data_IF_889430999116
#
_entry.id   IF_889430999116
#
_cell.length_a   1.000
_cell.length_b   1.000
_cell.length_c   1.000
_cell.angle_alpha   90.00
_cell.angle_beta   90.00
_cell.angle_gamma   90.00
#
_symmetry.space_group_name_H-M   'P 1'
#
loop_
_entity.id
_entity.type
_entity.pdbx_description
1 polymer ?
#
# COMPACT_ATOMS: atom_id res chain seq x y z
N UNK A 1 -21.11 27.73 35.63
CA UNK A 1 -20.85 26.69 34.20
C UNK A 1 -19.38 26.23 34.09
N UNK A 2 -18.89 25.59 33.81
CA UNK A 2 -17.68 25.13 33.81
C UNK A 2 -18.15 24.48 32.00
N UNK A 3 -17.21 24.79 30.97
CA UNK A 3 -17.11 24.62 29.69
C UNK A 3 -16.13 23.25 29.17
N UNK A 4 -16.55 21.74 29.19
CA UNK A 4 -15.93 20.71 29.00
C UNK A 4 -15.19 20.86 27.73
N UNK A 5 -14.31 21.26 27.65
CA UNK A 5 -13.11 20.84 26.52
C UNK A 5 -12.64 19.34 26.68
N UNK A 6 -13.04 18.78 26.01
CA UNK A 6 -12.56 17.03 25.59
C UNK A 6 -12.25 16.88 24.77
N UNK A 7 -10.76 17.42 25.04
CA UNK A 7 -9.64 16.82 24.62
C UNK A 7 -9.01 15.49 25.00
N UNK A 8 -8.76 14.20 24.32
CA UNK A 8 -8.68 12.94 24.08
C UNK A 8 -7.58 13.39 24.68
N UNK A 9 -7.37 12.95 25.77
CA UNK A 9 -5.65 12.73 26.79
C UNK A 9 -4.71 12.30 25.94
N UNK A 10 -3.87 12.36 24.93
CA UNK A 10 -2.38 11.68 24.53
C UNK A 10 -2.07 11.63 25.77
N UNK A 11 -1.70 10.37 25.91
CA UNK A 11 -1.09 9.45 27.71
C UNK A 11 -0.20 9.91 27.37
N UNK A 12 0.69 10.58 27.95
CA UNK A 12 2.06 11.11 28.06
C UNK A 12 3.10 10.45 28.33
N UNK A 13 3.39 9.83 26.55
CA UNK A 13 4.37 8.94 26.75
C UNK A 13 5.73 9.20 27.30
N UNK A 14 6.46 9.00 28.45
CA UNK A 14 7.37 9.62 28.81
C UNK A 14 8.68 10.20 28.10
N UNK A 15 9.59 10.86 29.01
CA UNK A 15 10.22 11.66 28.29
C UNK A 15 11.37 10.86 27.31
N UNK A 16 11.41 11.03 25.79
CA UNK A 16 12.37 9.97 25.40
C UNK A 16 11.92 8.97 24.50
N UNK A 17 10.32 8.47 24.49
CA UNK A 17 10.08 7.26 23.99
C UNK A 17 8.93 8.10 22.54
N UNK A 18 9.02 7.25 21.62
CA UNK A 18 8.93 7.75 20.29
C UNK A 18 7.52 8.20 20.03
N UNK A 19 6.98 8.59 19.24
CA UNK A 19 5.43 9.30 19.32
C UNK A 19 4.12 8.35 19.05
N UNK A 20 3.32 8.19 19.16
CA UNK A 20 2.34 6.71 18.87
C UNK A 20 2.26 6.89 17.36
N UNK A 21 2.32 5.91 16.63
CA UNK A 21 1.90 5.71 15.08
C UNK A 21 1.10 6.67 14.78
N UNK A 22 0.39 7.36 13.92
CA UNK A 22 -0.10 8.43 13.17
C UNK A 22 -1.52 7.24 13.00
N UNK A 23 -2.70 7.57 12.78
CA UNK A 23 -4.32 6.53 12.64
C UNK A 23 -4.08 6.80 11.48
N UNK A 24 -3.01 7.17 10.26
CA UNK A 24 -2.97 7.12 8.32
C UNK A 24 -2.02 5.79 8.66
N UNK A 25 -1.55 4.95 9.66
CA UNK A 25 -1.28 3.77 9.27
C UNK A 25 -2.14 3.04 8.85
N UNK A 26 -3.26 3.08 9.16
CA UNK A 26 -4.33 2.08 8.31
C UNK A 26 -4.02 1.73 6.81
N UNK A 27 -3.19 2.90 5.74
CA UNK A 27 -2.97 2.39 4.79
C UNK A 27 -2.13 1.57 4.50
N UNK A 28 -1.59 0.67 5.58
CA UNK A 28 -0.70 -0.39 5.31
C UNK A 28 -1.31 -1.72 5.74
N UNK A 29 -2.53 -1.71 5.99
CA UNK A 29 -3.13 -2.79 6.16
C UNK A 29 -4.22 -2.55 4.85
N UNK A 30 -4.67 -1.92 4.05
CA UNK A 30 -5.01 -1.49 2.84
C UNK A 30 -4.39 -1.60 1.85
N UNK A 31 -2.88 -1.75 2.04
CA UNK A 31 -1.76 -2.29 1.13
C UNK A 31 -2.47 -3.80 1.45
N UNK A 32 -1.87 -4.33 2.79
CA UNK A 32 -1.80 -5.97 2.67
C UNK A 32 -2.85 -6.66 1.96
N UNK A 33 -4.54 -5.46 2.39
CA UNK A 33 -5.97 -6.79 2.11
C UNK A 33 -5.67 -6.84 0.42
N UNK A 34 -5.05 -5.57 -0.11
CA UNK A 34 -4.81 -5.76 -2.06
C UNK A 34 -3.98 -6.46 -2.67
N UNK A 35 -2.66 -6.44 -1.94
CA UNK A 35 -1.77 -7.34 -2.11
C UNK A 35 -1.45 -8.53 -1.52
N UNK A 36 -1.77 -9.11 -0.60
CA UNK A 36 -1.79 -10.15 0.07
C UNK A 36 -2.07 -11.30 -0.67
N UNK A 37 -3.54 -11.79 -0.66
CA UNK A 37 -4.17 -12.54 -1.45
C UNK A 37 -3.88 -12.19 -2.82
N UNK A 38 -3.88 -11.39 -3.63
CA UNK A 38 -3.04 -11.74 -4.85
C UNK A 38 -1.83 -12.14 -4.84
N UNK A 39 -0.59 -11.74 -4.04
CA UNK A 39 0.57 -12.40 -3.94
C UNK A 39 0.44 -13.90 -3.63
N UNK A 40 -0.38 -14.75 -2.79
CA UNK A 40 -0.89 -15.87 -2.39
C UNK A 40 -1.29 -16.67 -3.59
N UNK A 41 -1.91 -16.25 -4.49
CA UNK A 41 -2.63 -16.65 -5.41
C UNK A 41 -1.31 -16.96 -6.75
N UNK A 42 -0.74 -16.18 -6.89
CA UNK A 42 -0.12 -16.01 -7.54
C UNK A 42 1.26 -16.54 -7.70
N UNK A 43 1.86 -16.98 -6.20
CA UNK A 43 2.63 -17.60 -5.93
C UNK A 43 2.78 -19.14 -5.92
N UNK A 44 1.17 -19.91 -5.49
CA UNK A 44 1.26 -20.84 -5.22
C UNK A 44 0.08 -21.51 -5.74
N UNK A 45 -0.91 -20.92 -6.51
CA UNK A 45 -2.10 -21.39 -7.35
C UNK A 45 -1.79 -20.25 -8.91
N UNK A 46 -0.73 -19.58 -9.44
CA UNK A 46 -0.62 -19.24 -10.69
C UNK A 46 -1.62 -20.14 -12.00
N UNK A 47 -1.75 -20.82 -12.00
CA UNK A 47 -2.31 -21.85 -13.21
C UNK A 47 -3.54 -21.59 -13.08
N UNK A 48 -4.33 -21.38 -11.65
CA UNK A 48 -5.41 -21.60 -11.58
C UNK A 48 -5.92 -20.04 -11.63
N UNK A 49 -5.13 -19.08 -11.77
CA UNK A 49 -5.50 -17.58 -11.98
C UNK A 49 -6.35 -17.50 -13.48
N UNK A 50 -7.05 -16.81 -14.24
CA UNK A 50 -8.00 -16.72 -14.89
C UNK A 50 -7.14 -15.55 -16.11
N UNK A 51 -5.92 -15.67 -16.22
CA UNK A 51 -5.51 -14.86 -17.18
C UNK A 51 -5.38 -15.54 -18.79
N UNK A 52 -5.59 -14.68 -19.56
CA UNK A 52 -5.21 -15.31 -20.86
C UNK A 52 -3.72 -15.11 -21.04
N UNK A 53 -3.66 -16.47 -22.16
CA UNK A 53 -2.06 -16.31 -22.62
C UNK A 53 -1.41 -16.44 -21.50
N UNK A 54 -1.40 -17.21 -20.59
CA UNK A 54 -0.42 -17.99 -19.49
C UNK A 54 0.57 -18.56 -19.79
N UNK A 55 1.64 -18.57 -21.03
CA UNK A 55 2.67 -19.17 -21.16
C UNK A 55 3.78 -19.67 -20.04
N UNK A 56 4.84 -20.18 -20.22
CA UNK A 56 5.53 -20.81 -18.99
C UNK A 56 6.39 -19.51 -18.42
N UNK A 57 6.67 -18.69 -19.56
CA UNK A 57 7.33 -17.56 -19.14
C UNK A 57 6.48 -16.68 -18.24
N UNK A 58 5.68 -16.30 -18.31
CA UNK A 58 4.49 -15.36 -17.87
C UNK A 58 4.14 -16.07 -16.44
N UNK A 59 4.37 -17.63 -16.25
CA UNK A 59 3.79 -18.24 -15.43
C UNK A 59 5.32 -17.77 -13.97
N UNK A 60 6.37 -18.09 -14.50
CA UNK A 60 7.44 -17.51 -13.66
C UNK A 60 7.76 -16.65 -13.63
N UNK A 61 7.55 -15.30 -14.14
CA UNK A 61 7.31 -13.55 -13.48
C UNK A 61 6.02 -13.25 -13.09
N UNK A 62 5.17 -14.34 -12.47
CA UNK A 62 3.81 -13.84 -12.09
C UNK A 62 4.20 -14.93 -10.34
N UNK A 63 4.74 -15.85 -10.48
CA UNK A 63 5.20 -16.27 -9.11
C UNK A 63 5.94 -15.09 -8.78
N UNK A 64 7.42 -14.54 -9.41
CA UNK A 64 8.43 -13.62 -8.81
C UNK A 64 8.43 -12.42 -8.47
N UNK A 65 6.46 -11.72 -8.69
CA UNK A 65 5.89 -10.92 -8.99
C UNK A 65 5.19 -11.24 -7.20
N UNK A 66 4.33 -12.48 -7.39
CA UNK A 66 3.27 -13.04 -6.12
C UNK A 66 4.90 -12.83 -5.06
N UNK A 67 5.58 -13.19 -4.86
CA UNK A 67 6.84 -13.33 -3.46
C UNK A 67 7.46 -12.10 -3.65
N UNK A 68 7.66 -10.92 -4.63
CA UNK A 68 7.82 -9.89 -4.40
C UNK A 68 6.49 -9.17 -3.61
N UNK A 69 5.45 -8.81 -4.10
CA UNK A 69 3.82 -8.35 -3.53
C UNK A 69 4.18 -9.26 -1.83
N UNK A 70 3.96 -10.55 -2.05
CA UNK A 70 3.62 -11.54 -0.36
C UNK A 70 5.29 -10.51 0.41
N UNK A 71 6.19 -10.06 0.20
CA UNK A 71 7.05 -9.63 0.32
C UNK A 71 6.74 -8.29 1.39
N UNK A 72 6.36 -7.32 -0.01
CA UNK A 72 6.25 -6.13 0.77
C UNK A 72 5.15 -5.97 1.79
N UNK A 73 4.12 -7.18 1.24
CA UNK A 73 3.07 -6.97 2.29
C UNK A 73 3.20 -7.84 3.79
N UNK A 74 4.02 -8.67 4.16
CA UNK A 74 4.63 -9.16 5.05
C UNK A 74 5.44 -7.54 5.69
N UNK A 75 6.54 -7.05 4.96
CA UNK A 75 7.02 -6.14 5.61
C UNK A 75 6.36 -4.74 6.18
N UNK A 76 5.27 -4.88 5.15
CA UNK A 76 4.00 -3.42 5.76
C UNK A 76 3.51 -4.06 6.94
N UNK A 77 2.90 -4.86 7.27
CA UNK A 77 2.68 -5.74 8.46
C UNK A 77 3.34 -5.39 9.73
N UNK A 78 4.63 -5.74 9.58
CA UNK A 78 5.84 -5.43 10.48
C UNK A 78 6.25 -4.36 11.00
N UNK A 79 6.00 -3.28 9.91
CA UNK A 79 6.17 -1.60 10.13
C UNK A 79 5.08 -1.40 10.56
N UNK A 80 3.48 -1.50 10.64
CA UNK A 80 2.44 -0.55 10.57
C UNK A 80 2.32 0.04 11.54
N UNK A 81 2.54 -0.73 12.92
CA UNK A 81 2.70 -0.43 14.57
C UNK A 81 3.70 0.21 14.86
N UNK A 82 4.74 0.42 13.63
CA UNK A 82 6.18 0.98 14.29
C UNK A 82 5.87 2.34 14.07
N UNK A 83 6.74 3.21 15.25
CA UNK A 83 6.47 4.81 14.72
C UNK A 83 7.35 5.24 13.43
N UNK A 84 6.36 6.33 13.02
CA UNK A 84 6.56 6.73 11.39
C UNK A 84 8.04 7.64 11.61
N UNK A 85 8.44 8.14 12.22
CA UNK A 85 9.94 8.58 12.29
C UNK A 85 11.23 7.59 11.68
N UNK A 86 10.62 6.23 12.21
CA UNK A 86 12.13 5.46 11.70
C UNK A 86 12.66 5.08 10.27
N UNK A 87 13.91 5.52 9.97
CA UNK A 87 13.80 5.66 8.72
C UNK A 87 13.70 4.06 7.90
N UNK A 88 13.92 3.57 8.50
CA UNK A 88 13.80 1.92 7.51
C UNK A 88 11.85 2.02 7.05
N UNK A 89 11.01 2.07 7.91
CA UNK A 89 9.83 2.65 7.63
C UNK A 89 9.20 3.81 6.87
N UNK A 90 10.15 4.63 7.00
CA UNK A 90 10.09 5.62 5.22
C UNK A 90 10.73 4.94 4.06
N UNK A 91 11.93 4.55 4.40
CA UNK A 91 12.38 3.66 3.03
C UNK A 91 10.99 2.82 2.54
N UNK A 92 10.85 2.09 3.33
CA UNK A 92 9.60 1.14 2.75
C UNK A 92 8.44 2.10 2.12
N UNK A 93 8.04 2.66 2.67
CA UNK A 93 6.78 3.77 2.18
C UNK A 93 7.39 4.57 1.00
N UNK A 94 8.44 4.43 0.82
CA UNK A 94 8.89 4.95 -0.50
C UNK A 94 9.16 4.11 -1.31
N UNK A 95 9.53 2.81 -1.39
CA UNK A 95 9.61 1.24 -2.01
C UNK A 95 8.13 1.26 -2.25
N UNK A 96 6.87 1.53 -1.32
CA UNK A 96 5.94 0.87 -1.95
C UNK A 96 4.88 2.17 -3.11
N UNK A 97 5.61 3.57 -2.64
CA UNK A 97 5.11 4.35 -3.92
C UNK A 97 5.34 4.35 -4.71
N UNK A 98 6.78 3.96 -4.79
CA UNK A 98 7.39 3.46 -6.79
C UNK A 98 6.95 2.38 -7.38
N UNK A 99 6.63 0.63 -6.33
CA UNK A 99 5.75 -0.17 -6.93
C UNK A 99 4.39 0.12 -6.89
N UNK A 100 3.61 0.73 -6.34
CA UNK A 100 2.13 1.22 -6.37
C UNK A 100 2.15 2.13 -7.97
N UNK A 101 2.80 2.88 -7.90
CA UNK A 101 2.86 4.12 -9.62
C UNK A 101 2.77 2.86 -10.45
N UNK A 102 4.15 2.24 -10.48
CA UNK A 102 4.83 1.24 -11.36
C UNK A 102 3.13 0.19 -12.37
N UNK A 103 2.86 -0.74 -10.61
CA UNK A 103 1.85 -1.66 -10.84
C UNK A 103 0.38 -0.88 -11.67
N UNK A 104 -0.02 0.50 -11.33
CA UNK A 104 -1.01 1.14 -11.70
C UNK A 104 -0.74 1.66 -13.01
N UNK A 105 0.68 1.72 -13.28
CA UNK A 105 0.90 2.61 -14.78
C UNK A 105 0.63 1.06 -15.76
N UNK A 106 1.35 0.28 -15.08
CA UNK A 106 1.67 -1.10 -16.28
C UNK A 106 -0.10 -1.55 -16.40
N UNK A 107 -0.88 -1.61 -14.95
CA UNK A 107 -1.93 -2.34 -15.15
C UNK A 107 -3.12 -1.36 -16.09
N UNK A 108 -2.74 0.03 -16.49
CA UNK A 108 -3.94 0.95 -17.02
C UNK A 108 -3.29 0.84 -18.70
N UNK A 109 -2.06 0.33 -18.60
CA UNK A 109 -1.42 0.14 -20.19
C UNK A 109 -1.68 -1.23 -20.61
N UNK A 110 -2.10 -1.58 -19.99
CA UNK A 110 -2.43 -3.46 -20.59
C UNK A 110 -3.48 -3.21 -21.47
N UNK A 111 -2.92 -4.39 -22.47
CA UNK A 111 -4.40 -5.11 -23.15
C UNK A 111 -5.22 -5.93 -22.14
N UNK A 112 -6.50 -5.88 -22.79
CA UNK A 112 -7.13 -7.15 -22.09
C UNK A 112 -6.65 -8.20 -21.70
N UNK A 113 -6.23 -8.81 -20.16
CA UNK A 113 -6.13 -9.93 -19.91
C UNK A 113 -6.33 -11.02 -19.18
N UNK A 114 -7.78 -10.33 -18.41
CA UNK A 114 -8.43 -10.83 -17.69
C UNK A 114 -9.79 -11.06 -18.15
N UNK A 115 -10.36 -12.28 -18.57
CA UNK A 115 -11.48 -13.04 -19.20
C UNK A 115 -12.96 -12.72 -18.67
N UNK A 116 -12.90 -11.62 -18.07
CA UNK A 116 -13.91 -11.34 -17.37
C UNK A 116 -14.72 -10.16 -17.23
N UNK A 117 -16.00 -9.66 -17.38
CA UNK A 117 -16.70 -8.24 -18.10
C UNK A 117 -18.10 -8.36 -17.12
N UNK A 118 -17.66 -7.12 -16.41
CA UNK A 118 -18.83 -6.46 -15.69
C UNK A 118 -20.07 -5.88 -16.47
N UNK A 119 -20.29 -6.13 -17.58
CA UNK A 119 -21.01 -5.73 -18.47
C UNK A 119 -21.13 -5.09 -19.43
N UNK A 120 -21.78 -4.69 -20.46
CA UNK A 120 -21.58 -3.82 -21.48
C UNK A 120 -21.97 -2.75 -21.52
N UNK A 121 -22.13 -2.03 -20.51
CA UNK A 121 -22.47 -0.46 -19.54
C UNK A 121 -21.18 -0.38 -19.02
N UNK A 122 -20.70 -1.13 -18.52
CA UNK A 122 -19.22 -1.08 -17.79
C UNK A 122 -18.04 -1.18 -18.54
N UNK A 123 -17.78 -1.87 -19.71
CA UNK A 123 -16.73 -1.83 -20.92
C UNK A 123 -16.65 -0.84 -21.33
N UNK A 124 -18.32 0.17 -21.92
CA UNK A 124 -18.07 1.05 -22.72
C UNK A 124 -17.72 2.61 -21.57
N UNK A 125 -17.85 2.17 -20.46
CA UNK A 125 -16.88 3.25 -19.25
C UNK A 125 -15.37 2.58 -18.94
N UNK A 126 -14.57 1.75 -19.84
CA UNK A 126 -13.50 1.17 -19.51
C UNK A 126 -13.53 0.47 -18.37
N UNK A 127 -14.65 0.26 -17.29
CA UNK A 127 -14.72 -0.34 -16.39
C UNK A 127 -14.21 -1.78 -16.09
N UNK A 128 -12.99 -2.08 -16.18
CA UNK A 128 -12.78 -3.35 -16.45
C UNK A 128 -12.04 -3.88 -15.55
N UNK A 129 -11.62 -4.96 -15.25
CA UNK A 129 -11.09 -5.91 -13.53
C UNK A 129 -9.75 -5.52 -13.68
N UNK A 130 -9.20 -5.31 -14.86
CA UNK A 130 -7.42 -4.71 -15.28
C UNK A 130 -7.23 -3.58 -14.83
N UNK A 131 -8.19 -2.49 -15.17
CA UNK A 131 -8.18 -0.64 -14.64
C UNK A 131 -9.00 -0.79 -12.98
N UNK A 132 -9.59 -1.83 -12.60
CA UNK A 132 -9.76 -1.17 -11.46
C UNK A 132 -9.02 -1.78 -10.46
N UNK A 133 -7.85 -2.80 -10.75
CA UNK A 133 -6.68 -3.43 -10.13
C UNK A 133 -6.22 -2.23 -10.38
N UNK A 134 -5.68 -1.60 -11.30
CA UNK A 134 -4.66 -0.47 -11.77
C UNK A 134 -5.55 1.00 -10.69
N UNK A 135 -6.26 1.40 -11.08
CA UNK A 135 -6.72 2.58 -10.42
C UNK A 135 -6.54 2.37 -8.74
N UNK A 136 -6.69 1.08 -8.61
CA UNK A 136 -6.53 0.65 -6.74
C UNK A 136 -5.04 0.86 -6.36
N UNK A 137 -4.45 0.46 -7.26
CA UNK A 137 -2.82 1.15 -7.09
C UNK A 137 -2.22 2.15 -7.68
N UNK A 138 -3.22 2.50 -8.10
CA UNK A 138 -3.12 4.58 -8.26
C UNK A 138 -3.55 5.04 -7.03
N UNK A 139 -4.58 4.50 -6.31
CA UNK A 139 -5.14 5.24 -4.87
C UNK A 139 -4.23 4.68 -3.90
N UNK A 140 -4.00 3.76 -3.72
CA UNK A 140 -2.50 3.50 -2.78
C UNK A 140 -1.40 4.23 -2.63
N UNK A 141 -1.08 4.33 -4.27
CA UNK A 141 0.57 5.83 -4.53
C UNK A 141 -0.50 6.85 -3.70
N UNK A 142 -0.99 7.35 -4.03
CA UNK A 142 -2.00 8.58 -3.48
C UNK A 142 -1.90 8.56 -1.86
N UNK A 143 -2.50 7.49 -1.46
CA UNK A 143 -2.42 7.38 -0.09
C UNK A 143 -1.34 7.25 0.53
N UNK A 144 -0.10 6.54 -0.14
CA UNK A 144 1.47 7.01 0.90
C UNK A 144 2.17 7.80 0.43
N UNK A 145 1.75 8.59 -0.64
CA UNK A 145 1.96 10.16 -0.41
C UNK A 145 1.87 10.53 0.65
N UNK A 146 0.57 10.93 0.40
CA UNK A 146 -0.61 11.67 1.48
C UNK A 146 0.41 11.27 2.69
N UNK A 147 0.14 9.98 2.73
CA UNK A 147 0.70 9.71 4.90
C UNK A 147 2.34 10.24 4.95
N UNK A 148 3.01 10.32 4.20
CA UNK A 148 4.56 10.74 3.63
C UNK A 148 4.72 12.29 4.19
N UNK A 149 3.04 13.27 3.70
CA UNK A 149 3.34 14.48 4.00
C UNK A 149 2.93 14.87 5.46
N UNK A 150 1.78 14.06 5.93
CA UNK A 150 1.10 14.01 6.93
C UNK A 150 1.84 13.85 8.12
N UNK A 151 2.71 12.81 8.01
CA UNK A 151 4.07 12.43 9.10
C UNK A 151 5.31 13.56 8.79
N UNK A 152 5.37 14.37 7.67
CA UNK A 152 6.78 14.65 7.77
C UNK A 152 6.83 15.86 8.64
N UNK A 153 5.74 16.55 9.33
CA UNK A 153 6.40 17.36 10.74
C UNK A 153 6.62 17.27 11.64
N UNK A 154 6.72 15.74 12.10
CA UNK A 154 6.81 14.73 13.38
C UNK A 154 8.31 14.62 13.05
N UNK A 155 8.74 14.04 11.65
CA UNK A 155 9.99 13.99 11.88
C UNK A 155 11.26 14.94 11.87
N UNK A 156 10.58 15.95 11.28
CA UNK A 156 11.52 17.35 10.96
C UNK A 156 11.43 17.99 12.69
N UNK A 157 10.39 17.37 13.50
CA UNK A 157 10.79 17.90 15.02
C UNK A 157 11.53 16.85 15.94
N UNK A 158 11.65 15.76 15.49
CA UNK A 158 12.37 15.24 16.20
C UNK A 158 13.79 15.20 15.96
N UNK A 159 14.34 15.44 14.34
CA UNK A 159 15.48 15.98 14.28
C UNK A 159 16.01 17.00 14.81
N UNK A 160 15.07 18.07 14.89
CA UNK A 160 15.88 19.51 15.39
C UNK A 160 15.94 19.34 16.83
N UNK A 161 15.22 18.50 17.54
CA UNK A 161 15.32 18.23 19.06
C UNK A 161 16.90 17.68 19.55
N UNK A 162 17.17 16.53 18.67
CA UNK A 162 18.49 16.26 18.14
C UNK A 162 19.64 17.47 18.47
N UNK A 163 19.66 18.40 17.72
CA UNK A 163 20.97 19.16 16.82
C UNK A 163 20.76 20.03 18.00
N UNK A 164 19.50 20.54 18.96
CA UNK A 164 19.54 21.40 19.92
C UNK A 164 20.23 20.65 21.01
#
# INVERSE_FOLDING_TARGET
MPTAGGGATVAAVGPGAPPPPHPFNLIFMVHILLELPFGILALFFTGSLPFLDLSNTTIVFLKLFGALSAGLAVASMLVASLPDVLPGKRALVVALVIYHAASSTVLLQAPRFIPHSFGTAAEKLSVTPEHIWGCAHGVLTLAFTTWWQVTLPTTAAITKAKTS
#
